data_IF_208143551667
#
_entry.id   IF_208143551667
#
_cell.length_a   1.000
_cell.length_b   1.000
_cell.length_c   1.000
_cell.angle_alpha   90.00
_cell.angle_beta   90.00
_cell.angle_gamma   90.00
#
_symmetry.space_group_name_H-M   'P 1'
#
loop_
_entity.id
_entity.type
_entity.pdbx_description
1 polymer ?
#
# COMPACT_ATOMS: atom_id res chain seq x y z
N UNK A 1 14.71 12.89 -14.66
CA UNK A 1 13.91 11.97 -14.17
C UNK A 1 13.16 12.85 -12.63
N UNK A 2 12.15 13.22 -12.50
CA UNK A 2 11.79 13.81 -11.38
C UNK A 2 11.51 12.72 -10.09
N UNK A 3 12.10 13.53 -9.30
CA UNK A 3 12.06 12.56 -7.55
C UNK A 3 10.55 12.14 -7.27
N UNK A 4 9.75 12.86 -7.52
CA UNK A 4 8.23 12.87 -7.22
C UNK A 4 7.67 11.68 -7.94
N UNK A 5 7.69 11.68 -9.25
CA UNK A 5 7.93 10.86 -10.21
C UNK A 5 7.75 9.81 -9.73
N UNK A 6 9.60 9.15 -9.60
CA UNK A 6 10.29 8.28 -9.20
C UNK A 6 9.58 7.58 -7.94
N UNK A 7 9.16 8.58 -7.07
CA UNK A 7 8.67 7.91 -6.02
C UNK A 7 7.32 7.67 -5.72
N UNK A 8 6.32 8.30 -6.63
CA UNK A 8 4.94 7.50 -6.48
C UNK A 8 4.77 6.89 -7.74
N UNK A 9 5.42 6.50 -8.78
CA UNK A 9 5.11 5.53 -9.76
C UNK A 9 6.22 4.37 -9.71
N UNK A 10 7.87 4.48 -9.75
CA UNK A 10 8.32 3.67 -9.90
C UNK A 10 9.10 2.92 -8.76
N UNK A 11 8.87 3.75 -7.48
CA UNK A 11 9.24 2.88 -5.87
C UNK A 11 8.50 1.62 -5.85
N UNK A 12 7.38 1.96 -6.00
CA UNK A 12 6.16 0.87 -5.90
C UNK A 12 7.00 -0.58 -6.53
N UNK A 13 7.32 -0.41 -7.86
CA UNK A 13 7.99 -1.86 -8.67
C UNK A 13 9.49 -2.24 -7.50
N UNK A 14 9.87 -1.11 -7.34
CA UNK A 14 11.20 -1.55 -6.24
C UNK A 14 11.11 -2.46 -5.07
N UNK A 15 10.08 -2.12 -3.93
CA UNK A 15 9.16 -2.58 -3.01
C UNK A 15 8.68 -4.28 -3.33
N UNK A 16 8.16 -3.93 -4.65
CA UNK A 16 7.81 -5.48 -5.09
C UNK A 16 8.95 -6.65 -5.57
N UNK A 17 9.79 -6.14 -6.43
CA UNK A 17 11.36 -6.42 -6.03
C UNK A 17 11.88 -6.97 -5.73
N UNK A 18 11.33 -6.30 -4.42
CA UNK A 18 12.11 -6.38 -2.82
C UNK A 18 11.72 -7.57 -2.49
N UNK A 19 10.73 -7.42 -2.35
CA UNK A 19 10.04 -9.52 -2.05
C UNK A 19 10.31 -10.39 -2.67
N UNK A 20 11.01 -10.39 -4.26
CA UNK A 20 11.31 -11.23 -4.79
C UNK A 20 12.74 -11.31 -4.45
N UNK A 21 14.05 -10.52 -4.34
CA UNK A 21 15.23 -10.64 -3.98
C UNK A 21 15.08 -11.34 -2.57
N UNK A 22 14.27 -10.82 -1.36
CA UNK A 22 14.34 -11.04 -0.37
C UNK A 22 13.91 -12.45 -0.14
N UNK A 23 13.08 -13.28 -0.88
CA UNK A 23 13.01 -14.85 -0.85
C UNK A 23 13.87 -15.55 -1.58
N UNK A 24 14.71 -14.60 -2.55
CA UNK A 24 16.03 -15.39 -3.06
C UNK A 24 17.11 -15.89 -2.73
N UNK A 25 17.10 -14.49 -1.58
CA UNK A 25 18.40 -14.59 -0.83
C UNK A 25 17.99 -14.69 0.98
N UNK A 26 17.10 -15.13 1.00
CA UNK A 26 16.18 -15.96 1.84
C UNK A 26 17.24 -17.18 3.16
N UNK A 27 17.69 -17.78 3.83
CA UNK A 27 18.40 -18.71 4.14
C UNK A 27 17.29 -19.68 4.48
N UNK A 28 16.27 -19.21 4.86
CA UNK A 28 14.74 -19.99 4.87
C UNK A 28 13.40 -19.70 4.17
N UNK A 29 13.77 -20.04 2.68
CA UNK A 29 12.74 -19.77 1.95
C UNK A 29 11.16 -19.99 2.17
N UNK A 30 11.04 -21.15 3.14
CA UNK A 30 10.08 -21.69 3.47
C UNK A 30 9.34 -20.63 4.44
N UNK A 31 9.62 -20.03 5.37
CA UNK A 31 9.51 -19.55 6.16
C UNK A 31 9.39 -17.49 5.56
N UNK A 32 10.21 -17.64 5.10
CA UNK A 32 9.92 -16.45 4.07
C UNK A 32 9.08 -15.66 3.20
N UNK A 33 8.71 -17.46 2.45
CA UNK A 33 7.89 -17.59 1.64
C UNK A 33 5.97 -17.05 2.23
N UNK A 34 5.69 -18.12 3.22
CA UNK A 34 4.97 -18.32 4.08
C UNK A 34 4.58 -16.41 4.49
N UNK A 35 6.18 -15.53 4.84
CA UNK A 35 5.42 -14.26 5.20
C UNK A 35 5.28 -13.29 4.61
N UNK A 36 5.91 -13.15 3.21
CA UNK A 36 5.66 -12.35 2.07
C UNK A 36 3.87 -13.28 1.47
N UNK A 37 3.70 -14.40 1.30
CA UNK A 37 2.27 -14.71 0.75
C UNK A 37 1.78 -14.37 1.98
N UNK A 38 1.62 -14.23 2.94
CA UNK A 38 0.27 -13.67 3.98
C UNK A 38 0.18 -12.07 3.89
N UNK A 39 1.47 -11.48 3.59
CA UNK A 39 1.45 -10.03 3.45
C UNK A 39 0.86 -9.72 2.40
N UNK A 40 1.15 -9.96 0.65
CA UNK A 40 0.78 -9.96 -0.18
C UNK A 40 -1.03 -10.10 -0.35
N UNK A 41 -1.70 -11.36 0.31
CA UNK A 41 -3.04 -11.69 0.37
C UNK A 41 -3.38 -10.39 1.22
N UNK A 42 -2.74 -9.68 2.83
CA UNK A 42 -3.82 -8.64 3.00
C UNK A 42 -3.22 -7.50 2.05
N UNK A 43 -2.34 -7.21 1.59
CA UNK A 43 -2.27 -6.38 0.02
C UNK A 43 -3.51 -6.64 -0.56
N UNK A 44 -3.41 -7.59 -1.27
CA UNK A 44 -4.74 -7.82 -2.31
C UNK A 44 -5.99 -7.25 -1.85
N UNK A 45 -6.53 -8.45 -0.60
CA UNK A 45 -7.39 -7.99 0.10
C UNK A 45 -7.95 -6.66 0.12
N UNK A 46 -6.62 -5.79 0.99
CA UNK A 46 -7.13 -4.56 1.26
C UNK A 46 -7.07 -3.65 0.23
N UNK A 47 -6.24 -4.08 -1.27
CA UNK A 47 -6.26 -2.99 -2.22
C UNK A 47 -7.80 -3.82 -3.12
N UNK A 48 -8.27 -4.55 -2.92
CA UNK A 48 -9.48 -5.37 -3.43
C UNK A 48 -10.92 -4.59 -3.03
N UNK A 49 -10.98 -4.33 -1.39
CA UNK A 49 -12.00 -3.36 -0.68
C UNK A 49 -11.91 -2.32 -0.90
N UNK A 50 -10.52 -1.38 -1.13
CA UNK A 50 -10.46 -0.20 -1.61
C UNK A 50 -11.16 0.16 -2.72
N UNK A 51 -10.85 -1.05 -3.71
CA UNK A 51 -11.34 -0.79 -5.07
C UNK A 51 -13.38 -0.80 -4.97
N UNK A 52 -13.25 -1.93 -4.24
CA UNK A 52 -14.75 -1.52 -3.96
C UNK A 52 -15.74 -0.33 -3.16
N UNK A 53 -15.07 -0.18 -2.17
CA UNK A 53 -15.35 1.53 -1.40
C UNK A 53 -15.11 2.25 -2.89
N UNK A 54 -13.91 2.66 -3.31
CA UNK A 54 -14.06 3.58 -5.06
C UNK A 54 -14.99 3.76 -6.12
N UNK A 55 -15.33 2.40 -6.55
CA UNK A 55 -16.53 2.06 -6.69
C UNK A 55 -17.74 2.54 -6.66
N UNK A 56 -18.25 2.58 -5.58
CA UNK A 56 -19.40 3.08 -4.67
C UNK A 56 -19.51 4.30 -4.42
N UNK A 57 -18.27 5.03 -3.93
CA UNK A 57 -17.84 6.26 -3.67
C UNK A 57 -17.30 6.61 -4.74
N UNK A 58 -17.68 7.10 -5.73
CA UNK A 58 -16.55 8.22 -6.37
C UNK A 58 -16.34 9.61 -5.80
N UNK A 59 -15.16 10.01 -6.36
CA UNK A 59 -14.61 11.07 -5.61
C UNK A 59 -13.68 11.86 -6.73
N UNK A 60 -13.93 12.98 -7.27
CA UNK A 60 -13.00 13.95 -7.89
C UNK A 60 -11.72 14.08 -6.93
N UNK A 61 -10.18 13.64 -8.02
CA UNK A 61 -9.21 14.27 -7.64
C UNK A 61 -9.00 15.54 -7.90
N UNK A 62 -7.73 16.16 -6.92
CA UNK A 62 -7.46 17.40 -6.96
C UNK A 62 -7.27 18.03 -8.26
N UNK A 63 -6.44 17.27 -9.16
CA UNK A 63 -6.72 18.18 -10.41
C UNK A 63 -7.83 18.09 -11.11
N UNK A 64 -8.79 17.73 -10.71
CA UNK A 64 -10.19 17.98 -11.27
C UNK A 64 -10.93 18.51 -10.99
N UNK A 65 -10.24 19.44 -9.85
CA UNK A 65 -11.37 20.58 -9.18
C UNK A 65 -10.36 21.73 -8.77
N UNK A 66 -9.21 21.53 -8.54
CA UNK A 66 -8.26 22.94 -8.66
C UNK A 66 -7.49 23.43 -9.91
N UNK A 67 -8.08 24.56 -10.28
CA UNK A 67 -8.09 25.04 -12.12
C UNK A 67 -6.60 25.35 -12.06
N UNK A 68 -5.65 25.38 -11.50
CA UNK A 68 -4.58 25.67 -11.28
C UNK A 68 -3.27 24.82 -10.77
N UNK A 69 -3.74 23.69 -10.77
CA UNK A 69 -2.84 22.09 -10.70
C UNK A 69 -3.14 20.86 -11.39
N UNK A 70 -1.56 21.52 -11.98
CA UNK A 70 -1.39 20.38 -13.13
C UNK A 70 -0.46 19.58 -12.28
N UNK A 71 -0.95 17.66 -12.77
CA UNK A 71 -0.90 16.54 -12.13
C UNK A 71 0.55 16.37 -12.81
N UNK A 72 1.80 15.90 -11.96
CA UNK A 72 2.65 15.49 -12.34
C UNK A 72 2.66 14.24 -13.39
N UNK A 73 1.67 13.82 -13.64
CA UNK A 73 1.04 12.20 -13.95
C UNK A 73 -0.01 12.19 -13.74
N UNK A 74 -1.41 11.76 -15.17
CA UNK A 74 -2.60 11.75 -14.84
C UNK A 74 -2.44 10.32 -14.61
N UNK A 75 -3.84 9.64 -13.44
CA UNK A 75 -4.16 8.55 -13.00
C UNK A 75 -5.19 8.56 -12.74
N UNK A 76 -6.23 7.54 -13.63
CA UNK A 76 -7.46 7.40 -13.32
C UNK A 76 -8.16 9.01 -13.46
N UNK A 77 -9.79 9.10 -13.50
CA UNK A 77 -10.39 10.36 -12.93
C UNK A 77 -11.75 9.68 -12.30
N UNK A 78 -12.35 10.50 -10.97
CA UNK A 78 -13.60 10.27 -10.41
C UNK A 78 -13.45 9.64 -9.45
N UNK A 79 -12.09 8.70 -9.29
CA UNK A 79 -11.76 7.56 -8.05
C UNK A 79 -10.58 8.10 -7.23
N UNK A 80 -10.65 9.07 -6.46
CA UNK A 80 -9.84 9.50 -5.78
C UNK A 80 -9.65 8.63 -4.25
N UNK A 81 -10.69 8.80 -3.92
CA UNK A 81 -11.24 8.03 -2.63
C UNK A 81 -11.35 6.47 -2.25
N UNK A 82 -10.68 5.77 -1.78
CA UNK A 82 -9.77 5.56 -1.03
C UNK A 82 -8.62 5.51 -2.02
N UNK A 83 -7.34 5.71 -1.46
CA UNK A 83 -6.22 5.51 -2.48
C UNK A 83 -5.62 4.05 -2.13
N UNK A 84 -5.40 3.29 -3.37
CA UNK A 84 -5.06 2.20 -3.67
C UNK A 84 -3.50 2.30 -3.45
N UNK A 85 -3.06 2.52 -3.54
CA UNK A 85 -1.30 2.69 -3.40
C UNK A 85 -1.13 2.39 -1.46
N UNK A 86 -2.01 3.75 -0.91
CA UNK A 86 -1.40 3.54 0.21
C UNK A 86 -2.37 2.84 0.96
N UNK A 87 -3.38 1.85 0.47
CA UNK A 87 -4.10 1.04 0.94
C UNK A 87 -3.27 -0.05 0.65
N UNK A 88 -2.78 -0.98 -0.71
CA UNK A 88 -2.28 -1.63 -0.57
C UNK A 88 -0.60 -2.07 -0.05
N UNK A 89 -0.03 -0.89 -0.22
CA UNK A 89 1.55 -1.51 0.20
C UNK A 89 1.41 -0.77 2.14
N UNK A 90 0.37 -0.29 2.31
CA UNK A 90 0.11 0.25 3.77
C UNK A 90 0.25 -1.19 4.60
N UNK A 91 -0.83 -2.01 3.98
CA UNK A 91 -1.44 -3.77 4.04
C UNK A 91 -0.36 -4.38 4.49
N UNK A 92 0.53 -4.64 2.94
CA UNK A 92 1.71 -5.14 3.02
C UNK A 92 2.55 -4.82 4.04
N UNK A 93 3.37 -3.61 4.25
CA UNK A 93 4.31 -3.39 5.05
C UNK A 93 3.49 -3.73 6.69
N UNK A 94 2.18 -3.24 7.13
CA UNK A 94 1.96 -4.14 8.53
C UNK A 94 1.77 -5.22 8.85
N UNK A 95 1.33 -5.92 7.62
CA UNK A 95 1.57 -7.87 7.95
C UNK A 95 2.35 -7.96 7.88
N UNK A 96 3.78 -7.69 6.83
CA UNK A 96 5.19 -7.74 7.52
C UNK A 96 5.57 -7.30 8.71
N UNK A 97 5.33 -6.35 9.23
CA UNK A 97 5.95 -5.65 10.37
C UNK A 97 5.50 -6.68 11.44
N UNK A 98 4.43 -7.32 11.73
CA UNK A 98 3.65 -8.03 12.78
C UNK A 98 4.57 -9.56 12.48
N UNK A 99 5.44 -9.87 11.38
CA UNK A 99 6.18 -10.98 11.47
C UNK A 99 7.55 -10.51 11.32
N UNK A 100 8.01 -9.96 11.06
CA UNK A 100 9.43 -9.50 10.73
C UNK A 100 9.30 -8.13 11.12
N UNK A 101 9.91 -7.44 12.05
CA UNK A 101 9.83 -5.73 12.10
C UNK A 101 10.76 -4.90 11.18
N UNK A 102 11.93 -5.32 11.15
CA UNK A 102 13.14 -4.69 10.43
C UNK A 102 12.51 -4.66 8.75
N UNK A 103 12.03 -5.75 8.78
CA UNK A 103 11.36 -5.95 6.75
C UNK A 103 10.06 -5.00 6.80
N UNK A 104 9.14 -5.16 7.83
CA UNK A 104 8.06 -3.90 7.62
C UNK A 104 8.46 -2.62 8.03
N UNK A 105 9.39 -2.31 8.88
CA UNK A 105 9.39 -0.99 9.10
C UNK A 105 10.11 -0.32 7.31
N UNK A 106 10.93 -1.06 6.94
CA UNK A 106 11.76 -0.53 5.38
C UNK A 106 10.32 -0.66 4.47
N UNK A 107 9.22 -1.38 4.27
CA UNK A 107 8.13 -1.50 3.22
C UNK A 107 7.23 -0.30 4.18
N UNK A 108 7.06 -0.16 5.19
CA UNK A 108 6.18 0.89 5.75
C UNK A 108 7.01 2.41 5.08
N UNK A 109 8.02 2.62 5.48
CA UNK A 109 9.39 3.91 5.12
C UNK A 109 8.52 3.84 3.63
N UNK A 110 8.63 3.20 2.60
CA UNK A 110 8.05 3.07 1.11
C UNK A 110 7.00 3.03 1.05
N UNK A 111 6.36 2.70 1.85
CA UNK A 111 4.58 3.14 1.79
C UNK A 111 4.11 4.60 1.96
N UNK A 112 4.97 4.77 2.96
CA UNK A 112 4.89 6.66 3.54
C UNK A 112 5.03 7.38 2.40
N UNK A 113 6.67 7.13 1.69
CA UNK A 113 7.17 8.16 0.56
C UNK A 113 6.57 8.08 -0.19
N UNK A 114 5.95 6.94 -1.07
CA UNK A 114 5.51 6.88 -2.00
C UNK A 114 3.65 7.65 -2.18
N UNK A 115 3.05 7.69 -0.81
CA UNK A 115 1.84 8.26 -0.27
C UNK A 115 2.01 10.19 -0.21
N UNK A 116 2.75 10.21 0.46
CA UNK A 116 3.74 11.44 0.05
C UNK A 116 3.63 11.98 -1.53
N UNK A 117 4.42 11.41 -1.95
CA UNK A 117 4.57 11.54 -3.58
C UNK A 117 3.38 11.89 -4.37
N UNK A 118 2.62 10.94 -4.01
CA UNK A 118 1.24 11.00 -4.51
C UNK A 118 -0.08 12.39 -4.05
N UNK A 119 0.37 13.00 -3.08
CA UNK A 119 0.10 14.19 -2.46
C UNK A 119 0.73 15.17 -3.72
N UNK A 120 1.65 15.43 -3.12
CA UNK A 120 2.83 16.53 -3.81
C UNK A 120 3.17 16.03 -5.18
N UNK A 121 2.14 14.91 -6.51
CA UNK A 121 1.92 15.06 -7.64
C UNK A 121 0.84 15.59 -8.07
N UNK A 122 -0.02 15.91 -7.05
CA UNK A 122 -1.57 16.66 -7.22
C UNK A 122 -2.50 15.15 -7.70
N UNK A 123 -2.52 13.90 -7.18
CA UNK A 123 -3.38 12.99 -7.91
C UNK A 123 -4.05 12.42 -6.36
N UNK A 124 -4.06 12.59 -5.42
CA UNK A 124 -4.44 12.19 -4.24
C UNK A 124 -4.81 13.57 -2.85
N UNK A 125 -5.92 13.41 -2.45
CA UNK A 125 -5.78 14.24 -1.09
C UNK A 125 -5.42 13.78 0.03
N UNK A 126 -4.97 14.30 0.90
CA UNK A 126 -4.13 13.84 2.13
C UNK A 126 -5.59 13.09 3.07
N UNK A 127 -6.58 12.98 2.65
CA UNK A 127 -7.75 12.01 3.56
C UNK A 127 -7.52 10.72 2.59
N UNK A 128 -7.28 10.74 1.53
CA UNK A 128 -7.35 9.71 0.50
C UNK A 128 -6.52 8.68 0.66
N UNK A 129 -5.17 9.35 1.50
CA UNK A 129 -4.17 8.44 2.08
C UNK A 129 -4.48 7.81 3.10
N UNK A 130 -4.81 8.84 4.24
CA UNK A 130 -5.28 8.63 5.53
C UNK A 130 -6.57 7.26 5.34
N UNK A 131 -7.45 7.37 4.58
CA UNK A 131 -8.14 6.24 4.66
C UNK A 131 -7.83 4.60 4.20
N UNK A 132 -6.69 4.89 3.38
CA UNK A 132 -5.80 3.78 2.68
C UNK A 132 -4.90 3.80 4.10
N UNK A 133 -4.26 3.91 4.20
CA UNK A 133 -3.57 3.80 5.41
C UNK A 133 -4.45 2.61 6.86
N UNK A 134 -5.98 3.59 7.32
CA UNK A 134 -7.12 2.72 7.83
C UNK A 134 -7.21 1.71 7.40
N UNK A 135 -8.23 1.80 6.39
CA UNK A 135 -8.37 0.08 5.47
C UNK A 135 -7.11 -1.20 6.06
N UNK A 136 -5.41 -0.58 5.17
CA UNK A 136 -4.84 -1.34 5.58
C UNK A 136 -4.30 -1.70 7.14
N UNK A 137 -4.42 -0.96 8.00
CA UNK A 137 -4.51 -1.24 9.18
C UNK A 137 -5.43 -2.15 9.86
N UNK A 138 -6.74 -1.84 9.66
CA UNK A 138 -7.88 -3.14 9.79
C UNK A 138 -7.71 -4.17 8.74
N UNK A 139 -7.57 -4.54 7.79
CA UNK A 139 -7.57 -5.58 7.20
C UNK A 139 -6.14 -6.63 6.81
N UNK A 140 -5.39 -5.85 7.75
CA UNK A 140 -3.62 -6.28 7.34
C UNK A 140 -4.12 -7.41 9.20
N UNK A 141 -4.72 -6.34 10.26
CA UNK A 141 -5.12 -7.00 10.97
C UNK A 141 -5.17 -8.18 11.48
N UNK A 142 -6.55 -8.20 10.74
CA UNK A 142 -7.64 -9.29 10.91
C UNK A 142 -7.02 -10.48 9.83
N UNK A 143 -6.47 -10.38 8.83
CA UNK A 143 -5.59 -11.65 8.22
C UNK A 143 -4.50 -12.27 9.33
N UNK A 144 -3.86 -11.35 9.85
CA UNK A 144 -2.73 -11.56 10.54
C UNK A 144 -3.06 -12.07 12.26
N UNK A 145 -4.31 -11.53 12.69
CA UNK A 145 -4.89 -12.32 14.23
C UNK A 145 -5.77 -13.46 13.43
N UNK A 146 -6.48 -13.28 12.43
CA UNK A 146 -7.67 -14.55 12.05
C UNK A 146 -7.08 -15.97 11.81
N UNK A 147 -5.76 -15.62 11.51
CA UNK A 147 -4.42 -17.19 10.75
C UNK A 147 -4.30 -17.44 12.17
N UNK A 148 -4.03 -16.56 13.29
CA UNK A 148 -3.15 -17.44 14.46
C UNK A 148 -4.91 -17.86 14.86
N UNK A 149 -5.00 -19.43 14.76
CA UNK A 149 -5.37 -20.39 15.56
C UNK A 149 -4.91 -20.05 16.97
N UNK A 150 -5.78 -19.79 17.83
CA UNK A 150 -5.46 -19.62 19.75
C UNK A 150 -5.02 -21.86 19.66
N UNK A 151 -3.69 -21.47 19.77
CA UNK A 151 -3.24 -22.71 20.53
C UNK A 151 -4.05 -23.44 21.27
N UNK A 152 -4.65 -24.81 21.21
CA UNK A 152 -5.16 -25.16 21.92
C UNK A 152 -4.10 -25.47 23.22
N UNK A 153 -4.16 -24.72 24.37
CA UNK A 153 -3.39 -25.01 25.53
C UNK A 153 -3.86 -26.30 26.67
#
# INVERSE_FOLDING_TARGET
MNLIYFTAVILPWFLIAGLAIWLALAKDKIKTGRQIALALSAAIITWFIASLVKYNFPSPRPFEVLPNLEPLFVTGRGDAFPSGHAAFFGALALALFWQNRLAGLGFLLGAILISIARILAGVHWPVDIIAGFVLALVISSLVYWGGRRPACR
#
